data_IF_840192664595
#
_entry.id   IF_840192664595
#
_cell.length_a   1.000
_cell.length_b   1.000
_cell.length_c   1.000
_cell.angle_alpha   90.00
_cell.angle_beta   90.00
_cell.angle_gamma   90.00
#
_symmetry.space_group_name_H-M   'P 1'
#
loop_
_entity.id
_entity.type
_entity.pdbx_description
1 polymer ?
#
# COMPACT_ATOMS: atom_id res chain seq x y z
N UNK A 1 10.02 -2.16 -26.82
CA UNK A 1 10.22 -3.10 -25.65
C UNK A 1 8.69 -4.10 -25.32
N UNK A 2 8.60 -5.53 -25.81
CA UNK A 2 7.57 -6.01 -25.55
C UNK A 2 7.41 -5.58 -23.95
N UNK A 3 5.94 -5.56 -23.58
CA UNK A 3 6.08 -5.41 -22.35
C UNK A 3 6.20 -6.81 -22.01
N UNK A 4 6.90 -6.75 -20.40
CA UNK A 4 7.08 -8.26 -20.07
C UNK A 4 6.38 -9.35 -19.70
N UNK A 5 5.93 -10.19 -19.95
CA UNK A 5 4.47 -11.60 -19.40
C UNK A 5 4.26 -11.36 -17.85
N UNK A 6 5.03 -10.36 -17.08
CA UNK A 6 4.66 -10.44 -15.39
C UNK A 6 3.83 -8.82 -15.50
N UNK A 7 2.86 -8.50 -15.48
CA UNK A 7 2.40 -7.16 -15.36
C UNK A 7 2.37 -7.17 -13.68
N UNK A 8 2.32 -6.06 -13.09
CA UNK A 8 2.59 -6.24 -11.77
C UNK A 8 1.25 -6.04 -11.40
N UNK A 9 0.85 -6.83 -10.25
CA UNK A 9 -0.61 -6.66 -9.70
C UNK A 9 -1.12 -5.40 -9.52
N UNK A 10 -2.46 -5.24 -9.67
CA UNK A 10 -3.52 -4.05 -9.88
C UNK A 10 -4.26 -4.16 -8.63
N UNK A 11 -4.32 -3.40 -7.44
CA UNK A 11 -5.03 -3.62 -6.27
C UNK A 11 -6.19 -2.23 -6.15
N UNK A 12 -7.06 -2.02 -6.48
CA UNK A 12 -7.98 -1.00 -5.98
C UNK A 12 -8.95 -0.79 -4.86
N UNK A 13 -8.54 0.21 -3.90
CA UNK A 13 -9.16 0.36 -2.89
C UNK A 13 -10.55 1.57 -2.75
N UNK A 14 -11.00 1.24 -2.66
CA UNK A 14 -12.61 2.18 -2.86
C UNK A 14 -12.42 3.29 -2.00
N UNK A 15 -11.23 3.26 -0.74
CA UNK A 15 -11.03 4.41 0.21
C UNK A 15 -11.70 3.90 1.91
N UNK A 16 -11.34 4.75 2.39
CA UNK A 16 -12.12 4.36 4.20
C UNK A 16 -11.74 2.91 4.36
N UNK A 17 -10.49 2.76 4.15
CA UNK A 17 -9.80 1.31 4.41
C UNK A 17 -9.65 1.15 5.95
N UNK A 18 -9.71 0.18 7.13
CA UNK A 18 -8.72 0.13 8.02
C UNK A 18 -7.46 0.12 8.36
N UNK A 19 -6.87 1.18 9.29
CA UNK A 19 -5.51 1.45 8.87
C UNK A 19 -5.15 1.30 10.85
N UNK A 20 -6.64 0.72 11.67
CA UNK A 20 -5.87 0.90 13.29
C UNK A 20 -6.30 -0.57 13.23
N UNK A 21 -7.17 -1.61 13.51
CA UNK A 21 -7.56 -2.55 13.70
C UNK A 21 -6.93 -3.70 12.56
N UNK A 22 -7.13 -4.70 12.24
CA UNK A 22 -6.75 -5.88 11.51
C UNK A 22 -6.24 -5.65 9.93
N UNK A 23 -6.68 -4.70 9.64
CA UNK A 23 -6.06 -3.96 8.21
C UNK A 23 -5.91 -4.73 7.36
N UNK A 24 -7.05 -5.30 6.84
CA UNK A 24 -7.42 -6.62 6.40
C UNK A 24 -6.64 -6.78 4.61
N UNK A 25 -7.49 -5.62 4.37
CA UNK A 25 -6.88 -5.00 2.72
C UNK A 25 -5.60 -4.35 2.65
N UNK A 26 -5.12 -3.69 3.73
CA UNK A 26 -3.41 -3.09 3.47
C UNK A 26 -2.66 -4.52 3.93
N UNK A 27 -3.04 -5.72 4.52
CA UNK A 27 -2.31 -6.63 4.34
C UNK A 27 -2.45 -7.81 3.18
N UNK A 28 -3.23 -7.70 2.91
CA UNK A 28 -3.83 -8.76 1.50
C UNK A 28 -2.74 -7.82 0.34
N UNK A 29 -2.47 -6.42 0.48
CA UNK A 29 -1.79 -5.55 -0.43
C UNK A 29 -0.24 -5.99 -0.19
N UNK A 30 0.14 -5.94 1.23
CA UNK A 30 1.55 -6.49 1.80
C UNK A 30 1.81 -7.78 0.95
N UNK A 31 1.21 -8.14 1.14
CA UNK A 31 1.77 -9.55 1.08
C UNK A 31 1.65 -10.00 -0.70
N UNK A 32 0.84 -9.91 -1.02
CA UNK A 32 0.66 -9.39 -3.05
C UNK A 32 2.09 -8.68 -3.24
N UNK A 33 2.31 -7.82 -2.55
CA UNK A 33 3.84 -6.94 -2.43
C UNK A 33 5.21 -7.62 -2.83
N UNK A 34 5.15 -8.85 -1.74
CA UNK A 34 6.18 -9.55 -1.34
C UNK A 34 6.57 -10.21 0.11
N UNK A 35 5.58 -9.46 0.84
CA UNK A 35 5.64 -9.74 1.83
C UNK A 35 6.46 -8.90 2.85
N UNK A 36 7.07 -9.53 4.08
CA UNK A 36 8.62 -9.00 4.45
C UNK A 36 9.39 -8.57 3.59
N UNK A 37 9.83 -9.16 2.23
CA UNK A 37 10.07 -8.29 1.55
C UNK A 37 9.93 -7.38 0.76
N UNK A 38 9.21 -7.14 0.84
CA UNK A 38 8.05 -5.62 0.13
C UNK A 38 8.75 -4.77 0.15
N UNK A 39 9.03 -3.79 -1.05
CA UNK A 39 9.41 -2.73 -0.80
C UNK A 39 8.24 -1.71 -1.60
N UNK A 40 8.27 -0.89 -0.37
CA UNK A 40 6.95 -0.21 -0.61
C UNK A 40 6.73 1.03 -0.64
N UNK A 41 6.51 2.41 -1.82
CA UNK A 41 6.75 3.43 -2.06
C UNK A 41 4.98 3.56 -2.01
N UNK A 42 5.26 5.25 -0.63
CA UNK A 42 3.82 5.61 -0.50
C UNK A 42 3.86 7.32 -1.33
N UNK A 43 3.16 7.52 -1.81
CA UNK A 43 2.52 8.77 -2.91
C UNK A 43 0.94 9.48 -2.62
N UNK A 44 1.40 10.26 -1.94
CA UNK A 44 0.42 11.08 -1.13
C UNK A 44 -0.01 12.28 -2.03
N UNK A 45 0.23 12.18 -3.24
CA UNK A 45 0.08 13.60 -3.84
C UNK A 45 -1.50 13.75 -4.47
N UNK A 46 -2.32 13.22 -4.03
CA UNK A 46 -3.85 13.34 -4.11
C UNK A 46 -4.53 14.23 -2.76
N UNK A 47 -3.83 14.14 -1.47
CA UNK A 47 -4.12 14.86 -0.23
C UNK A 47 -3.79 16.54 -0.38
N UNK A 48 -3.71 17.17 0.66
CA UNK A 48 -3.39 18.71 0.90
C UNK A 48 -3.05 18.42 2.18
N UNK A 49 -2.83 17.15 2.74
CA UNK A 49 -1.64 16.92 3.99
C UNK A 49 -0.98 15.56 3.57
N UNK A 50 0.06 15.82 2.63
CA UNK A 50 0.81 14.63 2.41
C UNK A 50 1.82 14.27 3.62
N UNK A 51 2.11 14.90 4.37
CA UNK A 51 3.16 14.33 5.22
C UNK A 51 2.77 13.30 6.30
N UNK A 52 1.34 13.68 7.19
CA UNK A 52 0.72 12.90 7.68
C UNK A 52 -0.03 11.75 6.97
N UNK A 53 -0.72 11.86 6.04
CA UNK A 53 -1.48 10.71 5.13
C UNK A 53 -0.43 9.48 5.04
N UNK A 54 0.92 10.09 4.67
CA UNK A 54 2.23 9.72 4.17
C UNK A 54 2.70 8.61 5.64
N UNK A 55 2.89 9.20 6.47
CA UNK A 55 3.11 8.44 7.57
C UNK A 55 2.28 7.85 8.30
N UNK A 56 1.11 8.10 8.28
CA UNK A 56 -0.08 6.93 8.87
C UNK A 56 0.29 5.76 8.00
N UNK A 57 0.24 5.98 6.65
CA UNK A 57 0.37 4.13 5.99
C UNK A 57 1.89 3.68 5.85
N UNK A 58 3.13 4.43 6.25
CA UNK A 58 4.32 4.03 6.70
C UNK A 58 3.91 2.99 8.24
N UNK A 59 3.08 4.04 8.78
CA UNK A 59 3.33 2.84 10.45
C UNK A 59 2.07 1.71 10.18
N UNK A 60 1.57 1.98 9.55
CA UNK A 60 0.66 0.99 8.92
C UNK A 60 1.32 -0.28 8.67
N UNK A 61 2.42 0.04 7.46
CA UNK A 61 2.57 -0.98 6.58
C UNK A 61 4.55 -1.53 7.60
N UNK A 62 4.50 -0.74 8.27
CA UNK A 62 5.83 -1.62 9.32
C UNK A 62 5.46 -2.22 10.16
N UNK A 63 3.89 -2.24 10.58
CA UNK A 63 3.03 -3.59 11.64
C UNK A 63 3.05 -4.23 11.33
N UNK A 64 2.70 -4.20 9.42
CA UNK A 64 2.63 -5.55 8.89
C UNK A 64 3.12 -6.64 8.39
#
# INVERSE_FOLDING_TARGET
>A
MPLSENSGQLVIIGGAEDKKGDSIILREFARRAGGTEARIVIMTVATGLPKEVGDNYINVFERL
#
